data_IF_509876816803
#
_entry.id   IF_509876816803
#
_cell.length_a   1.000
_cell.length_b   1.000
_cell.length_c   1.000
_cell.angle_alpha   90.00
_cell.angle_beta   90.00
_cell.angle_gamma   90.00
#
_symmetry.space_group_name_H-M   'P 1'
#
loop_
_entity.id
_entity.type
_entity.pdbx_description
1 polymer ?
#
# COMPACT_ATOMS: atom_id res chain seq x y z
N UNK A 1 2.02 -12.54 22.36
CA UNK A 1 2.02 -12.95 21.01
C UNK A 1 3.12 -13.96 20.44
N UNK A 2 2.36 -14.77 19.78
CA UNK A 2 3.85 -15.62 18.87
C UNK A 2 2.55 -16.16 17.64
N UNK A 3 3.84 -15.81 16.01
CA UNK A 3 2.97 -15.49 14.99
C UNK A 3 3.93 -15.96 14.35
N UNK A 4 4.15 -16.81 13.15
CA UNK A 4 4.84 -16.82 11.89
C UNK A 4 4.28 -16.37 11.00
N UNK A 5 5.25 -16.11 9.97
CA UNK A 5 5.22 -15.28 8.80
C UNK A 5 6.16 -15.84 8.00
N UNK A 6 5.93 -15.44 6.59
CA UNK A 6 6.75 -15.24 4.99
C UNK A 6 7.27 -14.36 4.83
N UNK A 7 8.55 -13.69 4.89
CA UNK A 7 8.93 -12.76 4.70
C UNK A 7 9.07 -12.05 2.87
N UNK A 8 7.78 -11.22 3.16
CA UNK A 8 7.64 -10.77 1.38
C UNK A 8 8.75 -9.77 0.80
N UNK A 9 9.51 -9.20 1.76
CA UNK A 9 10.57 -7.93 1.34
C UNK A 9 11.51 -8.73 0.02
N UNK A 10 11.64 -9.88 -0.16
CA UNK A 10 12.75 -10.53 -1.16
C UNK A 10 12.09 -11.40 -2.08
N UNK A 11 12.93 -12.37 -2.83
CA UNK A 11 12.34 -13.20 -3.12
C UNK A 11 13.23 -15.00 -2.72
N UNK A 12 14.15 -14.45 -1.14
CA UNK A 12 14.42 -15.49 -0.48
C UNK A 12 13.22 -16.02 0.67
N UNK A 13 12.66 -15.46 0.74
CA UNK A 13 10.63 -15.67 1.40
C UNK A 13 11.50 -16.35 2.66
N UNK A 14 12.49 -15.57 3.64
CA UNK A 14 12.89 -16.32 4.77
C UNK A 14 11.12 -16.75 6.00
N UNK A 15 11.39 -17.73 6.39
CA UNK A 15 10.22 -18.25 7.98
C UNK A 15 10.80 -17.18 8.59
N UNK A 16 9.94 -16.51 9.20
CA UNK A 16 10.28 -15.76 10.45
C UNK A 16 9.50 -16.16 11.26
N UNK A 17 9.76 -15.92 12.93
CA UNK A 17 8.99 -16.10 13.74
C UNK A 17 9.34 -14.71 14.74
N UNK A 18 7.55 -14.12 15.12
CA UNK A 18 7.91 -13.02 15.96
C UNK A 18 6.99 -13.44 17.52
N UNK A 19 7.80 -12.96 18.73
CA UNK A 19 7.27 -13.30 19.81
C UNK A 19 7.20 -11.97 21.01
N UNK A 20 6.77 -11.99 21.68
CA UNK A 20 6.83 -11.13 22.90
C UNK A 20 5.02 -9.90 23.22
N UNK A 21 4.83 -8.98 23.44
CA UNK A 21 4.34 -8.20 23.63
C UNK A 21 4.61 -7.04 22.56
N UNK A 22 3.43 -6.11 22.96
CA UNK A 22 2.64 -5.63 21.62
C UNK A 22 4.19 -4.23 21.77
N UNK A 23 4.54 -4.03 22.73
CA UNK A 23 5.73 -2.90 23.45
C UNK A 23 7.27 -3.40 23.50
N UNK A 24 7.37 -4.94 22.82
CA UNK A 24 8.97 -5.56 22.68
C UNK A 24 8.64 -6.66 22.11
N UNK A 25 8.51 -6.36 20.98
CA UNK A 25 8.60 -7.51 20.05
C UNK A 25 9.67 -7.98 19.43
N UNK A 26 10.29 -9.16 19.77
CA UNK A 26 11.28 -10.15 18.65
C UNK A 26 11.03 -10.65 17.62
N UNK A 27 11.82 -10.34 16.94
CA UNK A 27 11.64 -10.96 15.13
C UNK A 27 12.85 -11.90 15.21
N UNK A 28 12.83 -13.33 15.03
CA UNK A 28 13.97 -14.31 14.77
C UNK A 28 13.91 -14.78 13.06
N UNK A 29 14.44 -15.93 12.18
CA UNK A 29 14.57 -16.61 11.78
C UNK A 29 15.06 -15.05 9.85
N UNK A 30 15.06 -14.20 10.55
CA UNK A 30 15.37 -13.08 9.24
C UNK A 30 17.03 -13.61 9.24
N UNK A 31 17.47 -13.08 7.69
CA UNK A 31 18.69 -13.18 7.08
C UNK A 31 19.35 -12.08 6.92
N UNK A 32 18.47 -11.08 6.82
CA UNK A 32 18.48 -9.54 7.08
C UNK A 32 17.83 -8.53 7.98
N UNK A 33 18.18 -7.30 7.94
CA UNK A 33 17.39 -6.90 9.25
C UNK A 33 16.24 -6.04 8.74
N UNK A 34 15.86 -6.38 7.50
CA UNK A 34 15.21 -5.91 6.74
C UNK A 34 14.01 -6.51 6.99
N UNK A 35 13.90 -7.72 6.79
CA UNK A 35 13.03 -9.29 7.28
C UNK A 35 12.70 -9.01 8.81
N UNK A 36 13.38 -8.35 9.76
CA UNK A 36 13.27 -7.98 10.99
C UNK A 36 11.98 -7.36 11.40
N UNK A 37 12.60 -5.66 10.43
CA UNK A 37 11.83 -4.62 10.55
C UNK A 37 10.38 -5.16 10.00
N UNK A 38 10.13 -6.00 8.81
CA UNK A 38 8.86 -6.43 8.06
C UNK A 38 8.37 -6.87 8.97
N UNK A 39 8.60 -8.26 9.56
CA UNK A 39 7.62 -8.97 11.00
C UNK A 39 7.14 -8.35 11.64
N UNK A 40 7.59 -7.42 12.49
CA UNK A 40 7.31 -6.18 13.64
C UNK A 40 6.55 -5.70 12.65
N UNK A 41 6.23 -5.04 11.65
CA UNK A 41 5.59 -3.95 11.05
C UNK A 41 4.28 -4.50 10.97
N UNK A 42 4.08 -5.75 10.08
CA UNK A 42 3.37 -7.06 9.83
C UNK A 42 2.34 -7.24 10.91
N UNK A 43 3.07 -7.37 12.27
CA UNK A 43 2.10 -7.81 13.57
C UNK A 43 1.84 -6.92 14.09
N UNK A 44 2.16 -5.22 13.69
CA UNK A 44 1.63 -4.21 14.79
C UNK A 44 0.52 -3.26 13.69
N UNK A 45 1.65 -3.12 12.67
CA UNK A 45 0.33 -2.18 11.57
C UNK A 45 0.47 -2.14 10.36
N UNK A 46 0.31 -3.65 9.84
CA UNK A 46 0.74 -3.43 8.30
C UNK A 46 0.19 -2.70 7.63
N UNK A 47 1.09 -2.60 6.35
CA UNK A 47 0.78 -1.34 5.63
C UNK A 47 0.97 -2.23 3.85
N UNK A 48 0.11 -1.74 3.73
CA UNK A 48 -0.11 -2.07 1.61
C UNK A 48 0.10 -0.98 0.89
N UNK A 49 1.06 -0.82 -0.19
CA UNK A 49 0.55 -0.20 -1.58
C UNK A 49 -1.28 -0.32 -2.08
N UNK A 50 -1.35 1.07 -2.28
CA UNK A 50 -2.77 0.62 -2.66
C UNK A 50 -2.96 0.95 -4.48
N UNK A 51 -3.62 0.30 -4.98
CA UNK A 51 -3.76 0.09 -6.36
C UNK A 51 -5.11 -0.15 -6.83
N UNK A 52 -5.36 0.82 -7.71
CA UNK A 52 -7.40 1.10 -7.91
C UNK A 52 -7.10 2.04 -9.50
N UNK A 53 -8.73 2.25 -9.93
CA UNK A 53 -8.79 2.48 -10.78
C UNK A 53 -9.54 3.56 -10.88
N UNK A 54 -9.64 5.37 -11.61
CA UNK A 54 -10.52 6.26 -11.63
C UNK A 54 -11.20 6.73 -12.51
N UNK A 55 -12.35 6.86 -12.63
CA UNK A 55 -13.03 7.13 -13.89
C UNK A 55 -12.79 8.53 -14.19
N UNK A 56 -12.70 8.36 -15.31
CA UNK A 56 -12.34 10.07 -16.44
C UNK A 56 -13.58 10.71 -16.79
N UNK A 57 -13.75 11.52 -16.55
CA UNK A 57 -15.06 12.65 -16.56
C UNK A 57 -15.33 12.63 -18.08
N UNK A 58 -14.39 13.15 -18.96
CA UNK A 58 -14.91 13.49 -20.25
C UNK A 58 -14.73 12.49 -21.26
N UNK A 59 -14.81 11.24 -20.54
CA UNK A 59 -14.46 10.21 -21.53
C UNK A 59 -15.35 8.64 -20.87
N UNK A 60 -16.33 8.46 -21.16
CA UNK A 60 -17.74 7.60 -20.40
C UNK A 60 -16.67 6.16 -20.13
N UNK A 61 -16.05 5.44 -21.23
CA UNK A 61 -15.59 4.31 -20.87
C UNK A 61 -14.16 4.31 -20.80
N UNK A 62 -13.77 5.42 -20.16
CA UNK A 62 -12.05 5.37 -19.75
C UNK A 62 -11.37 5.27 -18.30
N UNK A 63 -10.84 4.85 -18.04
CA UNK A 63 -10.32 4.66 -16.71
C UNK A 63 -8.88 4.74 -16.28
N UNK A 64 -8.30 5.65 -15.50
CA UNK A 64 -6.89 5.45 -15.45
C UNK A 64 -6.65 4.69 -14.41
N UNK A 65 -5.66 4.26 -14.41
CA UNK A 65 -4.68 3.18 -13.19
C UNK A 65 -4.13 4.22 -12.23
N UNK A 66 -4.40 4.32 -11.01
CA UNK A 66 -3.63 5.26 -9.78
C UNK A 66 -3.03 3.62 -9.06
N UNK A 67 -1.86 4.15 -8.11
CA UNK A 67 -1.55 3.91 -7.01
C UNK A 67 -1.39 4.96 -5.73
N UNK A 68 -1.27 4.37 -4.52
CA UNK A 68 -0.53 4.98 -3.59
C UNK A 68 1.29 5.39 -3.91
N UNK A 69 1.64 6.44 -3.39
CA UNK A 69 3.18 6.51 -3.40
C UNK A 69 3.99 5.84 -2.63
N UNK A 70 3.57 5.61 -1.19
CA UNK A 70 3.91 4.91 -0.15
C UNK A 70 2.79 3.90 0.32
N UNK A 71 3.03 2.83 0.85
CA UNK A 71 2.11 2.14 1.36
C UNK A 71 1.31 2.78 2.51
N UNK A 72 0.06 2.22 2.70
CA UNK A 72 -1.10 2.77 3.97
C UNK A 72 -1.18 1.46 4.60
N UNK A 73 -1.56 1.84 5.89
CA UNK A 73 -2.46 1.42 6.66
C UNK A 73 -3.18 0.26 6.03
N UNK A 74 -3.49 -1.27 6.36
CA UNK A 74 -4.19 -1.95 5.51
C UNK A 74 -5.80 -1.97 6.35
N UNK A 75 -6.04 -1.63 7.58
CA UNK A 75 -7.14 -0.90 8.32
C UNK A 75 -7.21 0.37 7.28
N UNK A 76 -6.64 1.51 7.13
CA UNK A 76 -7.57 2.38 6.25
C UNK A 76 -8.20 1.64 5.28
N UNK A 77 -7.51 1.08 4.20
CA UNK A 77 -7.64 0.62 2.68
C UNK A 77 -9.41 0.87 2.46
N UNK A 78 -10.26 0.24 3.40
CA UNK A 78 -11.51 0.84 3.26
C UNK A 78 -12.13 1.68 3.10
N UNK A 79 -11.78 2.72 3.76
CA UNK A 79 -11.89 4.04 3.90
C UNK A 79 -11.61 4.74 2.94
N UNK A 80 -9.85 4.30 2.49
CA UNK A 80 -9.33 4.52 1.36
C UNK A 80 -9.95 4.56 -0.12
N UNK A 81 -10.48 3.76 -0.11
CA UNK A 81 -11.66 2.92 -1.67
C UNK A 81 -12.70 3.55 -1.00
N UNK A 82 -13.15 4.15 -0.37
CA UNK A 82 -14.67 5.22 -0.28
C UNK A 82 -14.22 6.53 -0.35
N UNK A 83 -13.49 7.01 0.22
CA UNK A 83 -12.55 8.55 -0.59
C UNK A 83 -12.95 8.71 -1.66
N UNK A 84 -11.74 7.26 -2.48
CA UNK A 84 -11.32 7.52 -4.20
C UNK A 84 -12.45 7.22 -5.06
N UNK A 85 -13.63 6.79 -4.31
CA UNK A 85 -14.81 6.26 -5.27
C UNK A 85 -15.10 7.34 -5.86
N UNK A 86 -15.01 8.91 -5.19
CA UNK A 86 -16.01 10.16 -5.27
C UNK A 86 -15.11 10.79 -6.69
N UNK A 87 -13.82 10.31 -6.38
CA UNK A 87 -12.78 11.16 -7.48
C UNK A 87 -13.27 10.64 -8.69
N UNK A 88 -13.12 11.75 -10.11
CA UNK A 88 -12.72 11.40 -11.02
C UNK A 88 -11.50 12.58 -11.42
N UNK A 89 -10.90 12.19 -12.94
CA UNK A 89 -10.15 12.72 -13.45
C UNK A 89 -10.66 13.31 -14.45
N UNK A 90 -10.01 14.28 -15.30
CA UNK A 90 -10.27 15.08 -16.28
C UNK A 90 -8.95 14.65 -17.43
N UNK A 91 -9.48 13.99 -18.74
CA UNK A 91 -8.03 13.79 -20.01
C UNK A 91 -7.50 15.44 -20.04
N UNK A 92 -6.69 15.74 -20.32
CA UNK A 92 -5.54 14.06 -20.25
C UNK A 92 -4.41 13.78 -19.19
N UNK A 93 -4.44 13.07 -18.85
CA UNK A 93 -3.55 12.54 -17.90
C UNK A 93 -2.62 11.76 -18.26
N UNK A 94 -1.29 12.07 -17.36
CA UNK A 94 -0.33 11.40 -17.73
C UNK A 94 0.35 10.57 -16.49
N UNK A 95 1.36 9.74 -16.50
CA UNK A 95 2.14 9.05 -15.85
C UNK A 95 2.42 9.45 -14.73
N UNK A 96 2.59 9.42 -13.53
CA UNK A 96 3.20 10.40 -12.61
C UNK A 96 2.40 11.64 -12.35
N UNK A 97 0.79 12.12 -12.84
CA UNK A 97 0.24 13.33 -12.35
C UNK A 97 -0.34 12.61 -10.40
N UNK A 98 0.04 13.47 -9.82
CA UNK A 98 -0.80 13.70 -8.55
C UNK A 98 -2.74 13.50 -8.32
N UNK A 99 -3.20 12.79 -8.21
CA UNK A 99 -4.62 12.99 -8.06
C UNK A 99 -5.13 13.72 -6.68
N UNK A 100 -4.19 12.92 -5.61
CA UNK A 100 -4.38 13.58 -4.74
C UNK A 100 -3.53 13.27 -3.82
N UNK A 101 -3.24 14.65 -2.48
CA UNK A 101 -2.10 14.70 -2.00
C UNK A 101 -1.52 13.95 -1.03
N UNK A 102 -2.98 13.57 -0.16
CA UNK A 102 -2.98 13.04 1.19
C UNK A 102 -4.26 12.34 1.11
N UNK A 103 -3.70 10.63 0.82
CA UNK A 103 -4.37 9.76 1.69
C UNK A 103 -4.03 8.80 2.49
N UNK A 104 -3.76 9.18 3.73
CA UNK A 104 -3.48 8.48 5.03
C UNK A 104 -2.17 8.20 4.98
N UNK A 105 -1.47 9.56 4.41
CA UNK A 105 -0.33 9.77 4.58
C UNK A 105 0.55 9.85 3.29
N UNK A 106 0.20 9.28 2.32
CA UNK A 106 0.66 8.87 0.71
C UNK A 106 -0.28 9.64 0.05
N UNK A 107 0.46 10.03 -0.99
CA UNK A 107 -0.16 10.74 -2.66
C UNK A 107 -0.46 9.86 -3.13
N UNK A 108 -1.43 9.52 -3.70
CA UNK A 108 -2.30 9.23 -4.74
C UNK A 108 -1.33 9.19 -6.39
N UNK A 109 -1.22 8.68 -6.90
CA UNK A 109 -0.45 9.03 -8.47
C UNK A 109 -1.13 8.00 -9.57
N UNK A 110 -0.68 8.91 -10.65
CA UNK A 110 -1.05 7.42 -11.76
C UNK A 110 -0.18 6.96 -12.36
N UNK A 111 -0.33 5.46 -13.05
CA UNK A 111 0.57 4.54 -13.32
C UNK A 111 -0.13 4.78 -15.03
N UNK A 112 -1.29 4.56 -15.51
CA UNK A 112 -1.00 4.65 -16.64
C UNK A 112 -2.03 5.63 -17.35
N UNK A 113 -1.68 6.94 -18.16
CA UNK A 113 -2.57 8.06 -18.03
C UNK A 113 -3.74 7.54 -19.08
N UNK A 114 -4.13 8.46 -19.43
CA UNK A 114 -5.55 8.57 -20.61
C UNK A 114 -5.60 9.85 -21.31
N UNK A 115 -4.60 9.95 -22.44
CA UNK A 115 -4.94 10.81 -23.60
C UNK A 115 -6.35 11.01 -23.78
#
# INVERSE_FOLDING_TARGET
MNRELTCIICPKGCLLRVEGNESDLIATGNACPRGAQYAKQECTNPVRTLTTVLRVSNRCDTMVAVKTLRPIPKAAIPAAMAQLRNITVTAPVSIGDTVLDDLFGSPVVVTKGAE
#
